data_IF_215042200693
#
_entry.id   IF_215042200693
#
_cell.length_a   1.000
_cell.length_b   1.000
_cell.length_c   1.000
_cell.angle_alpha   90.00
_cell.angle_beta   90.00
_cell.angle_gamma   90.00
#
_symmetry.space_group_name_H-M   'P 1'
#
loop_
_entity.id
_entity.type
_entity.pdbx_description
1 polymer ?
#
# COMPACT_ATOMS: atom_id res chain seq x y z
N UNK A 1 -25.75 18.06 23.66
CA UNK A 1 -26.29 17.45 22.50
C UNK A 1 -25.31 16.23 22.09
N UNK A 2 -25.58 14.88 22.11
CA UNK A 2 -24.51 13.71 21.66
C UNK A 2 -24.17 14.35 20.22
N UNK A 3 -22.80 13.86 19.64
CA UNK A 3 -22.43 14.76 18.61
C UNK A 3 -22.91 13.40 17.26
N UNK A 4 -23.72 13.67 16.40
CA UNK A 4 -23.66 13.34 14.91
C UNK A 4 -22.92 12.50 14.72
N UNK A 5 -22.75 10.61 14.40
CA UNK A 5 -21.80 10.07 14.05
C UNK A 5 -22.51 9.85 12.66
N UNK A 6 -21.44 10.65 11.97
CA UNK A 6 -21.88 10.37 10.33
C UNK A 6 -20.51 9.21 9.90
N UNK A 7 -21.06 8.36 8.98
CA UNK A 7 -20.72 7.37 8.34
C UNK A 7 -19.30 6.84 8.03
N UNK A 8 -18.67 8.08 7.67
CA UNK A 8 -16.82 7.98 7.72
C UNK A 8 -17.00 8.88 9.21
N UNK A 9 -17.26 8.57 9.98
CA UNK A 9 -16.71 9.09 11.85
C UNK A 9 -17.07 7.27 11.97
N UNK A 10 -18.02 7.24 11.82
CA UNK A 10 -18.26 5.45 12.16
C UNK A 10 -17.29 4.33 11.82
N UNK A 11 -16.93 4.85 10.38
CA UNK A 11 -16.10 3.51 9.96
C UNK A 11 -14.38 4.30 10.34
N UNK A 12 -14.27 5.82 10.42
CA UNK A 12 -13.05 5.78 10.81
C UNK A 12 -12.66 5.02 12.35
N UNK A 13 -13.80 5.32 13.47
CA UNK A 13 -13.18 5.04 14.51
C UNK A 13 -13.48 3.17 14.36
N UNK A 14 -14.07 2.60 13.74
CA UNK A 14 -14.34 0.81 13.70
C UNK A 14 -12.55 0.68 12.77
N UNK A 15 -12.13 1.31 11.90
CA UNK A 15 -11.28 0.53 11.42
C UNK A 15 -10.00 0.89 12.60
N UNK A 16 -10.02 2.07 13.25
CA UNK A 16 -8.65 2.58 14.34
C UNK A 16 -8.88 1.21 15.50
N UNK A 17 -10.01 0.89 15.38
CA UNK A 17 -10.37 -0.41 16.69
C UNK A 17 -10.18 -1.89 15.86
N UNK A 18 -10.38 -1.71 14.67
CA UNK A 18 -9.66 -3.46 14.15
C UNK A 18 -8.73 -3.56 13.60
N UNK A 19 -7.70 -2.26 13.51
CA UNK A 19 -6.30 -2.30 12.82
C UNK A 19 -5.68 -0.50 13.30
N UNK A 20 -5.33 -1.20 14.38
CA UNK A 20 -4.69 0.32 15.17
C UNK A 20 -3.65 0.53 14.42
N UNK A 21 -2.71 -0.61 14.32
CA UNK A 21 -1.32 -0.15 13.36
C UNK A 21 -0.99 -0.04 12.05
N UNK A 22 -1.73 0.62 11.61
CA UNK A 22 -1.78 0.22 9.75
C UNK A 22 -0.79 0.57 9.32
N UNK A 23 0.30 1.08 9.74
CA UNK A 23 1.77 0.89 9.50
C UNK A 23 2.70 0.17 9.56
N UNK A 24 2.40 -1.06 10.53
CA UNK A 24 3.47 -1.75 11.49
C UNK A 24 3.93 -3.24 10.36
N UNK A 25 3.21 -3.34 9.94
CA UNK A 25 3.35 -5.12 9.34
C UNK A 25 3.14 -5.40 7.86
N UNK A 26 3.42 -6.17 7.24
CA UNK A 26 3.39 -6.42 6.06
C UNK A 26 1.94 -7.53 5.86
N UNK A 27 1.37 -7.79 7.37
CA UNK A 27 0.81 -8.60 7.65
C UNK A 27 -1.03 -8.05 8.37
N UNK A 28 -0.73 -6.92 8.31
CA UNK A 28 -2.06 -6.12 8.57
C UNK A 28 -2.19 -4.87 8.72
N UNK A 29 -3.63 -4.64 7.55
CA UNK A 29 -3.54 -3.67 7.37
C UNK A 29 -4.87 -3.03 7.01
N UNK A 30 -5.76 -2.47 6.57
CA UNK A 30 -6.76 -1.71 5.92
C UNK A 30 -6.88 -0.83 4.67
N UNK A 31 -8.16 -0.62 3.96
CA UNK A 31 -8.08 -0.11 2.92
C UNK A 31 -9.16 0.45 2.66
N UNK A 32 -9.43 2.12 2.43
CA UNK A 32 -10.96 2.58 2.81
C UNK A 32 -11.42 2.63 1.25
N UNK A 33 -12.39 2.76 1.06
CA UNK A 33 -12.77 2.43 -0.12
C UNK A 33 -13.08 4.21 -0.91
N UNK A 34 -12.84 4.65 -1.71
CA UNK A 34 -12.71 5.93 -2.19
C UNK A 34 -13.80 6.74 -2.57
N UNK A 35 -15.06 6.27 -2.09
CA UNK A 35 -15.70 7.66 -2.56
C UNK A 35 -16.01 8.34 -1.28
N UNK A 36 -15.31 8.16 -0.10
CA UNK A 36 -14.91 8.51 0.99
C UNK A 36 -13.60 9.77 1.29
N UNK A 37 -12.99 9.68 0.00
CA UNK A 37 -12.02 10.91 -0.27
C UNK A 37 -12.29 12.23 -0.55
N UNK A 38 -13.53 12.03 -0.43
CA UNK A 38 -14.80 13.41 -0.91
C UNK A 38 -14.27 14.12 0.38
N UNK A 39 -14.45 15.48 0.41
CA UNK A 39 -14.35 16.35 1.75
C UNK A 39 -15.63 16.58 2.64
N UNK A 40 -16.88 16.33 1.80
CA UNK A 40 -18.32 15.58 2.25
C UNK A 40 -18.81 14.22 2.11
N UNK A 41 -19.47 13.92 2.57
CA UNK A 41 -20.53 13.06 2.96
C UNK A 41 -21.81 12.86 3.84
N UNK A 42 -22.68 12.82 2.60
CA UNK A 42 -24.58 13.11 2.98
C UNK A 42 -24.61 14.42 2.97
N UNK A 43 -24.19 15.31 2.88
CA UNK A 43 -24.10 16.59 2.86
C UNK A 43 -23.15 16.98 4.35
N UNK A 44 -22.60 16.51 4.86
CA UNK A 44 -21.94 16.97 6.16
C UNK A 44 -20.42 16.99 5.23
N UNK A 45 -19.48 17.80 6.59
CA UNK A 45 -18.30 18.08 6.02
C UNK A 45 -17.34 16.43 7.15
N UNK A 46 -16.65 16.10 6.15
CA UNK A 46 -15.54 14.98 6.66
C UNK A 46 -14.82 16.00 7.75
N UNK A 47 -14.27 15.68 8.71
CA UNK A 47 -13.07 16.56 9.65
C UNK A 47 -11.65 16.05 9.08
N UNK A 48 -10.61 16.99 8.76
CA UNK A 48 -9.56 16.43 8.46
C UNK A 48 -8.87 15.31 9.44
N UNK A 49 -9.30 15.03 10.50
CA UNK A 49 -8.87 13.94 11.65
C UNK A 49 -9.37 12.80 11.21
N UNK A 50 -10.95 12.98 10.67
CA UNK A 50 -11.24 11.53 10.03
C UNK A 50 -11.02 11.44 8.69
N UNK A 51 -10.87 12.03 7.94
CA UNK A 51 -10.27 11.65 6.56
C UNK A 51 -8.38 10.92 6.78
N UNK A 52 -7.96 12.00 7.80
CA UNK A 52 -6.95 11.39 7.66
C UNK A 52 -6.91 9.58 8.41
N UNK A 53 -7.46 9.49 9.09
CA UNK A 53 -8.00 8.13 9.24
C UNK A 53 -8.43 7.08 8.69
N UNK A 54 -8.84 7.40 7.74
CA UNK A 54 -9.78 6.82 6.50
C UNK A 54 -8.92 6.69 5.87
N UNK A 55 -7.33 7.19 5.40
CA UNK A 55 -6.66 6.85 4.61
C UNK A 55 -5.94 5.50 4.87
N UNK A 56 -5.59 4.59 4.10
CA UNK A 56 -5.07 4.77 2.52
C UNK A 56 -6.90 4.52 1.90
N UNK A 57 -7.17 5.04 0.72
CA UNK A 57 -8.16 4.69 -0.10
C UNK A 57 -8.16 3.82 -1.33
N UNK A 58 -8.88 2.97 -1.48
CA UNK A 58 -8.87 2.50 -3.31
C UNK A 58 -10.63 2.01 -3.58
N UNK A 59 -9.99 2.39 -4.69
CA UNK A 59 -11.76 1.25 -5.02
C UNK A 59 -11.53 -0.09 -5.35
N UNK A 60 -12.29 -0.99 -3.73
CA UNK A 60 -12.79 -2.18 -3.75
C UNK A 60 -13.67 -2.91 -4.11
N UNK A 61 -13.69 -3.81 -5.32
CA UNK A 61 -14.96 -4.04 -6.14
C UNK A 61 -15.11 -5.86 -5.74
N UNK A 62 -15.91 -6.19 -5.20
CA UNK A 62 -16.48 -7.55 -4.93
C UNK A 62 -17.90 -7.88 -5.56
N UNK A 63 -17.68 -9.12 -6.22
CA UNK A 63 -19.17 -9.21 -6.72
C UNK A 63 -20.47 -9.10 -6.41
N UNK A 64 -20.52 -8.69 -4.89
CA UNK A 64 -21.75 -8.35 -4.02
C UNK A 64 -21.68 -6.80 -3.69
N UNK A 65 -20.86 -5.91 -4.28
CA UNK A 65 -20.86 -4.88 -4.14
C UNK A 65 -19.26 -4.03 -3.64
N UNK A 66 -19.32 -3.22 -3.76
CA UNK A 66 -18.44 -1.98 -2.74
C UNK A 66 -18.20 -1.95 -1.37
N UNK A 67 -17.54 -2.85 -0.63
CA UNK A 67 -17.50 -2.64 1.02
C UNK A 67 -17.08 -1.13 1.80
N UNK A 68 -17.24 -0.55 2.54
CA UNK A 68 -16.63 0.91 3.05
C UNK A 68 -15.12 0.36 2.94
N UNK A 69 -14.78 -0.68 3.93
CA UNK A 69 -13.22 -1.18 4.06
C UNK A 69 -13.12 -2.36 3.71
N UNK A 70 -11.87 -2.90 3.28
CA UNK A 70 -11.21 -4.09 3.27
C UNK A 70 -10.00 -4.13 4.39
N UNK A 71 -9.80 -4.54 5.06
CA UNK A 71 -8.80 -5.22 6.42
C UNK A 71 -7.94 -6.62 5.20
N UNK A 72 -6.64 -6.93 5.49
CA UNK A 72 -5.93 -8.21 5.85
C UNK A 72 -5.20 -8.16 7.00
N UNK A 73 -5.16 -9.21 7.29
CA UNK A 73 -4.19 -9.81 8.29
C UNK A 73 -5.61 -10.27 9.88
N UNK A 74 -5.60 -10.59 10.52
CA UNK A 74 -6.46 -10.86 11.88
C UNK A 74 -6.55 -9.45 12.85
N UNK A 75 -7.91 -9.38 12.61
CA UNK A 75 -8.50 -8.18 13.43
C UNK A 75 -7.77 -8.00 14.79
N UNK A 76 -7.71 -6.84 15.49
CA UNK A 76 -7.33 -6.68 16.91
C UNK A 76 -8.29 -7.09 17.85
N UNK A 77 -10.11 -6.92 17.28
CA UNK A 77 -10.78 -7.59 18.70
C UNK A 77 -10.86 -9.33 18.27
N UNK A 78 -11.94 -9.59 18.88
CA UNK A 78 -12.38 -11.26 19.12
C UNK A 78 -12.77 -11.45 18.42
N UNK A 79 -12.24 -12.54 17.80
CA UNK A 79 -12.57 -13.38 16.06
C UNK A 79 -12.83 -14.98 16.61
N UNK A 80 -14.12 -15.08 16.46
CA UNK A 80 -14.73 -17.07 16.90
C UNK A 80 -14.09 -17.77 15.39
N UNK A 81 -13.56 -18.93 15.82
CA UNK A 81 -13.13 -19.51 15.10
C UNK A 81 -12.25 -19.11 14.20
N UNK A 82 -11.39 -18.34 14.68
CA UNK A 82 -9.78 -18.06 14.29
C UNK A 82 -9.27 -19.01 14.02
N UNK A 83 -8.28 -19.73 12.44
CA UNK A 83 -7.39 -20.33 12.81
C UNK A 83 -6.03 -18.91 12.90
N UNK A 84 -4.72 -19.50 13.36
CA UNK A 84 -3.63 -18.78 13.20
C UNK A 84 -2.71 -19.03 11.93
N UNK A 85 -3.02 -19.78 10.91
CA UNK A 85 -2.12 -20.65 10.18
C UNK A 85 -2.85 -19.68 8.76
N UNK A 86 -4.07 -19.10 8.81
CA UNK A 86 -4.32 -17.98 7.74
C UNK A 86 -4.29 -16.54 7.96
N UNK A 87 -4.12 -15.62 6.71
CA UNK A 87 -4.09 -14.20 7.19
C UNK A 87 -5.71 -13.82 6.40
N UNK A 88 -6.51 -13.50 7.03
CA UNK A 88 -7.83 -13.53 7.03
C UNK A 88 -8.23 -12.24 6.41
N UNK A 89 -9.08 -12.06 4.96
CA UNK A 89 -9.71 -10.60 4.79
C UNK A 89 -10.62 -10.74 5.02
N UNK A 90 -10.96 -9.13 5.65
CA UNK A 90 -12.52 -8.42 6.71
C UNK A 90 -12.88 -7.58 5.95
N UNK A 91 -13.88 -7.90 5.74
CA UNK A 91 -14.60 -6.45 5.19
C UNK A 91 -15.76 -5.79 6.24
N UNK A 92 -15.94 -4.30 6.54
CA UNK A 92 -16.51 -3.57 7.69
C UNK A 92 -17.68 -2.28 6.51
N UNK A 93 -18.93 -2.72 6.72
CA UNK A 93 -19.90 -1.75 6.45
C UNK A 93 -20.29 -0.79 7.49
N UNK A 94 -20.16 0.69 7.41
CA UNK A 94 -20.18 1.53 8.31
C UNK A 94 -21.58 1.89 7.91
N UNK A 95 -22.53 2.20 9.20
CA UNK A 95 -23.89 3.01 9.02
C UNK A 95 -23.98 4.06 10.16
N UNK A 96 -23.87 5.12 9.64
CA UNK A 96 -23.77 6.68 10.25
C UNK A 96 -25.53 7.05 10.47
N UNK A 97 -25.44 8.29 10.92
CA UNK A 97 -26.59 9.26 11.04
C UNK A 97 -26.29 9.55 9.53
N UNK A 98 -27.31 9.56 9.12
CA UNK A 98 -28.06 10.17 7.62
C UNK A 98 -28.51 11.40 7.61
N UNK A 99 -29.25 12.22 7.05
CA UNK A 99 -29.68 13.30 7.06
C UNK A 99 -31.11 13.49 8.51
N UNK A 100 -31.64 12.33 8.59
CA UNK A 100 -32.71 11.97 9.43
C UNK A 100 -31.49 11.20 10.84
N UNK A 101 -31.43 12.05 11.88
CA UNK A 101 -30.58 11.36 12.95
C UNK A 101 -31.39 10.24 13.79
N UNK A 102 -32.59 10.04 13.44
CA UNK A 102 -33.13 8.75 14.04
C UNK A 102 -32.59 7.48 14.01
N UNK A 103 -32.07 6.87 12.79
CA UNK A 103 -32.01 5.48 12.79
C UNK A 103 -30.82 5.28 11.10
N UNK A 104 -29.70 5.11 12.56
CA UNK A 104 -28.90 4.45 11.36
C UNK A 104 -29.85 2.94 10.46
N UNK A 105 -29.26 2.52 9.70
CA UNK A 105 -30.02 0.81 9.26
C UNK A 105 -28.82 0.01 9.16
N UNK A 106 -28.69 -0.55 10.54
CA UNK A 106 -27.65 -1.44 11.35
C UNK A 106 -28.40 -2.87 10.22
N UNK A 107 -29.48 -2.86 9.69
CA UNK A 107 -29.68 -4.17 9.38
C UNK A 107 -29.33 -4.44 8.08
N UNK A 108 -29.21 -3.36 6.73
CA UNK A 108 -28.66 -3.05 5.59
C UNK A 108 -27.49 -3.51 6.12
N UNK A 109 -26.32 -2.98 6.90
CA UNK A 109 -25.14 -3.20 6.32
C UNK A 109 -24.93 -4.40 7.36
N UNK A 110 -25.31 -5.31 8.50
CA UNK A 110 -25.65 -6.38 8.28
C UNK A 110 -25.97 -7.12 7.61
N UNK A 111 -26.87 -7.36 6.41
CA UNK A 111 -26.65 -8.02 5.34
C UNK A 111 -25.86 -7.96 4.19
N UNK A 112 -25.76 -6.27 3.84
CA UNK A 112 -24.34 -6.21 3.10
C UNK A 112 -23.22 -6.66 3.21
N UNK A 113 -22.53 -7.01 4.74
CA UNK A 113 -21.32 -7.65 5.26
C UNK A 113 -21.43 -8.81 4.95
N UNK A 114 -22.79 -9.56 5.06
CA UNK A 114 -22.85 -11.02 4.77
C UNK A 114 -23.21 -11.31 2.96
N UNK A 115 -23.31 -10.24 3.14
CA UNK A 115 -23.23 -10.78 1.10
C UNK A 115 -21.79 -10.84 0.76
N UNK A 116 -20.96 -10.23 1.29
CA UNK A 116 -19.37 -10.02 1.06
C UNK A 116 -18.48 -11.60 1.48
N UNK A 117 -19.71 -12.43 2.20
CA UNK A 117 -18.89 -13.10 3.13
C UNK A 117 -18.91 -14.73 1.39
N UNK A 118 -18.60 -14.30 0.42
CA UNK A 118 -18.32 -15.12 -0.72
C UNK A 118 -17.41 -15.24 -1.22
N UNK A 119 -16.94 -14.12 -0.48
CA UNK A 119 -15.46 -13.41 -1.19
C UNK A 119 -14.47 -13.20 -0.47
N UNK A 120 -14.46 -13.18 1.09
CA UNK A 120 -13.82 -12.67 2.26
C UNK A 120 -14.14 -13.29 3.26
N UNK A 121 -13.62 -14.00 4.50
CA UNK A 121 -13.47 -14.22 5.49
C UNK A 121 -14.12 -13.80 6.63
N UNK A 122 -14.17 -12.61 7.06
CA UNK A 122 -14.75 -12.02 8.15
C UNK A 122 -15.45 -10.81 7.63
N UNK A 123 -16.71 -10.72 8.34
CA UNK A 123 -18.14 -9.48 8.22
C UNK A 123 -17.82 -8.79 8.94
N UNK A 124 -17.97 -7.80 9.16
CA UNK A 124 -18.33 -6.26 10.43
C UNK A 124 -18.96 -5.51 9.57
N UNK A 125 -20.15 -4.81 10.91
CA UNK A 125 -21.31 -4.03 10.42
C UNK A 125 -20.80 -2.94 11.51
N UNK A 126 -20.04 -2.06 11.51
CA UNK A 126 -20.09 -0.89 12.35
C UNK A 126 -21.14 0.24 12.43
N UNK A 127 -21.82 0.84 13.62
CA UNK A 127 -22.72 1.47 13.67
C UNK A 127 -22.44 2.46 15.22
N UNK A 128 -23.41 3.76 15.37
CA UNK A 128 -23.53 4.27 16.42
C UNK A 128 -24.13 3.48 17.67
N UNK A 129 -23.51 3.48 18.73
CA UNK A 129 -24.16 2.30 19.45
C UNK A 129 -25.51 2.40 20.23
N UNK A 130 -26.07 3.22 19.92
CA UNK A 130 -27.58 3.49 20.09
C UNK A 130 -28.49 3.17 19.51
N UNK A 131 -27.97 2.49 17.77
CA UNK A 131 -28.84 2.23 16.71
C UNK A 131 -28.55 0.71 16.73
N UNK A 132 -27.48 0.25 17.59
CA UNK A 132 -27.52 -1.41 17.52
C UNK A 132 -28.85 -1.84 18.38
N UNK A 133 -29.70 -2.45 18.28
CA UNK A 133 -31.19 -3.40 18.45
C UNK A 133 -30.64 -4.61 18.67
N UNK A 134 -30.94 -5.12 19.70
CA UNK A 134 -31.08 -6.60 20.24
C UNK A 134 -31.47 -7.32 19.01
N UNK A 135 -32.31 -6.68 18.13
CA UNK A 135 -33.23 -7.57 16.69
C UNK A 135 -31.96 -7.64 15.70
N UNK A 136 -31.14 -6.76 15.81
CA UNK A 136 -29.75 -6.39 15.07
C UNK A 136 -28.74 -7.67 15.38
N UNK A 137 -28.38 -7.34 17.01
CA UNK A 137 -27.47 -8.29 16.88
C UNK A 137 -27.68 -9.96 17.11
N UNK A 138 -29.16 -9.96 17.04
CA UNK A 138 -29.52 -11.86 17.08
C UNK A 138 -29.25 -12.03 15.57
N UNK A 139 -29.46 -11.04 14.10
CA UNK A 139 -29.07 -11.01 13.23
C UNK A 139 -28.19 -11.36 12.80
N UNK A 140 -27.02 -10.15 12.78
CA UNK A 140 -25.56 -10.59 13.07
C UNK A 140 -25.32 -11.79 13.73
N UNK A 141 -25.46 -12.62 14.85
CA UNK A 141 -25.19 -14.01 15.67
C UNK A 141 -25.65 -14.48 14.58
N UNK A 142 -26.89 -14.86 13.85
CA UNK A 142 -27.19 -15.70 13.05
C UNK A 142 -26.17 -15.78 11.53
N UNK A 143 -26.06 -14.96 11.15
CA UNK A 143 -25.54 -14.44 10.14
C UNK A 143 -23.71 -14.12 10.28
N UNK A 144 -23.23 -14.62 11.36
CA UNK A 144 -21.84 -14.99 11.26
C UNK A 144 -21.06 -13.67 11.46
N UNK A 145 -21.71 -12.30 11.17
CA UNK A 145 -21.46 -11.04 11.35
C UNK A 145 -20.79 -10.16 12.85
N UNK A 146 -19.67 -10.01 12.46
CA UNK A 146 -19.66 -9.13 14.09
C UNK A 146 -20.38 -7.42 13.89
N UNK A 147 -20.21 -6.93 15.21
CA UNK A 147 -20.86 -5.90 15.40
C UNK A 147 -20.35 -4.73 15.90
N UNK A 148 -19.66 -3.94 15.51
CA UNK A 148 -18.77 -2.81 16.12
C UNK A 148 -19.93 -1.26 16.29
N UNK A 149 -19.99 -1.12 17.77
CA UNK A 149 -20.16 0.28 18.48
C UNK A 149 -19.88 0.87 18.25
N UNK A 150 -20.34 2.45 17.77
CA UNK A 150 -19.27 3.64 17.87
C UNK A 150 -19.90 4.80 19.16
N UNK A 151 -19.09 4.60 20.12
CA UNK A 151 -19.93 5.74 21.30
C UNK A 151 -19.31 7.03 20.82
N UNK A 152 -18.32 7.89 20.01
CA UNK A 152 -18.01 8.82 19.66
C UNK A 152 -16.83 8.55 18.58
N UNK A 153 -16.23 9.26 17.94
CA UNK A 153 -15.56 9.54 16.90
C UNK A 153 -14.19 8.83 16.76
N UNK A 154 -13.68 8.62 18.52
CA UNK A 154 -12.60 7.72 18.81
C UNK A 154 -12.99 6.87 19.72
N UNK A 155 -13.97 6.42 19.49
CA UNK A 155 -14.18 5.17 20.73
C UNK A 155 -15.34 4.21 20.57
N UNK A 156 -14.96 3.29 19.84
CA UNK A 156 -15.79 1.67 19.58
C UNK A 156 -15.30 0.93 20.46
N UNK A 157 -16.40 -0.24 20.46
CA UNK A 157 -16.48 -1.24 21.27
C UNK A 157 -16.96 -2.30 20.51
N UNK A 158 -16.58 -3.53 20.67
CA UNK A 158 -17.28 -4.88 20.27
C UNK A 158 -18.15 -5.53 20.79
N UNK A 159 -19.42 -5.16 20.03
CA UNK A 159 -21.06 -5.61 20.75
C UNK A 159 -21.31 -7.23 20.44
N UNK A 160 -20.73 -7.42 19.17
CA UNK A 160 -21.02 -9.14 18.87
C UNK A 160 -19.95 -9.49 18.68
N UNK A 161 -18.99 -10.66 18.46
CA UNK A 161 -18.07 -11.14 17.69
C UNK A 161 -18.18 -11.91 16.10
N UNK A 162 -17.38 -11.25 15.37
CA UNK A 162 -17.33 -12.04 13.97
C UNK A 162 -17.18 -13.13 14.19
N UNK A 163 -17.31 -14.32 13.30
CA UNK A 163 -16.69 -15.58 12.97
C UNK A 163 -16.51 -15.94 11.52
N UNK A 164 -14.84 -16.30 11.70
CA UNK A 164 -14.02 -16.28 10.06
C UNK A 164 -15.19 -17.30 9.51
N UNK A 165 -15.97 -17.40 9.09
CA UNK A 165 -16.77 -18.43 7.51
C UNK A 165 -16.62 -17.92 6.17
N UNK A 166 -16.23 -17.05 5.79
CA UNK A 166 -16.02 -16.87 4.51
C UNK A 166 -14.79 -17.97 3.73
N UNK A 167 -14.51 -18.23 2.35
CA UNK A 167 -14.03 -19.51 1.91
C UNK A 167 -12.87 -18.99 0.95
N UNK A 168 -12.48 -17.41 0.53
CA UNK A 168 -12.35 -16.82 -0.12
C UNK A 168 -10.44 -17.17 -0.20
N UNK A 169 -9.91 -17.52 -0.87
CA UNK A 169 -8.32 -17.92 -1.41
C UNK A 169 -8.22 -16.21 -1.91
N UNK A 170 -6.94 -15.65 -1.81
CA UNK A 170 -6.83 -14.00 -1.44
C UNK A 170 -5.34 -13.54 -2.02
N UNK A 171 -4.80 -14.67 -1.99
CA UNK A 171 -3.33 -14.13 -2.13
C UNK A 171 -2.80 -13.31 -3.12
N UNK A 172 -3.71 -13.22 -4.50
CA UNK A 172 -3.61 -12.33 -5.42
C UNK A 172 -4.22 -10.93 -5.24
N UNK A 173 -5.31 -11.12 -4.81
CA UNK A 173 -6.06 -9.74 -3.95
C UNK A 173 -5.32 -9.18 -2.97
N UNK A 174 -4.56 -10.13 -1.61
CA UNK A 174 -4.02 -10.03 -1.01
C UNK A 174 -2.66 -8.78 -1.77
N UNK A 175 -1.66 -8.87 -2.17
CA UNK A 175 -0.48 -8.43 -2.62
C UNK A 175 -0.88 -7.34 -2.87
N UNK A 176 -2.58 -6.95 -3.87
CA UNK A 176 -2.53 -5.54 -4.41
C UNK A 176 -2.99 -4.78 -3.55
N UNK A 177 -3.44 -5.08 -2.48
CA UNK A 177 -4.32 -4.68 -1.57
C UNK A 177 -3.40 -4.09 -0.38
N UNK A 178 -2.20 -4.36 -0.03
CA UNK A 178 -0.68 -4.93 0.21
C UNK A 178 0.03 -3.09 -0.33
N UNK A 179 -0.05 -3.39 -1.33
CA UNK A 179 0.58 -2.70 -2.26
C UNK A 179 0.31 -1.34 -2.22
N UNK A 180 -1.50 -1.02 -2.48
CA UNK A 180 -2.55 0.00 -2.89
C UNK A 180 -1.91 0.65 -1.22
N UNK A 181 -2.48 -0.16 -0.22
CA UNK A 181 -2.20 0.79 1.24
C UNK A 181 -1.18 0.99 1.87
N UNK A 182 0.23 0.86 1.22
CA UNK A 182 1.14 1.19 1.05
C UNK A 182 1.70 2.40 0.22
N UNK A 183 1.12 2.32 -1.04
CA UNK A 183 1.48 3.66 -2.31
C UNK A 183 0.16 4.82 -1.63
N UNK A 184 -0.81 4.56 -1.00
CA UNK A 184 -2.02 5.38 -0.64
C UNK A 184 -1.35 6.32 0.50
N UNK A 185 -0.58 5.67 1.83
CA UNK A 185 0.26 5.88 2.49
C UNK A 185 0.92 7.26 2.13
N UNK A 186 1.45 7.04 0.96
CA UNK A 186 2.48 8.46 0.83
C UNK A 186 2.09 9.12 -0.69
N UNK A 187 0.73 9.30 -0.75
CA UNK A 187 -0.05 10.38 -1.48
C UNK A 187 0.25 9.57 -3.24
N UNK A 188 -0.86 9.69 -3.92
CA UNK A 188 -0.59 9.80 -5.12
C UNK A 188 -0.03 9.56 -6.36
N UNK A 189 0.46 7.83 -5.74
CA UNK A 189 0.93 7.05 -6.72
C UNK A 189 2.27 6.23 -7.21
N UNK A 190 3.04 7.59 -7.23
CA UNK A 190 4.18 7.53 -7.96
C UNK A 190 5.54 7.08 -6.97
N UNK A 191 6.10 6.07 -7.95
CA UNK A 191 7.60 5.94 -6.71
C UNK A 191 8.06 7.00 -6.66
N UNK A 192 8.64 7.70 -5.30
CA UNK A 192 9.01 8.87 -5.43
C UNK A 192 10.34 9.58 -5.76
N UNK A 193 11.55 8.33 -5.56
CA UNK A 193 12.54 8.59 -5.58
C UNK A 193 13.53 7.71 -6.76
N UNK A 194 14.35 8.33 -7.71
CA UNK A 194 15.02 7.91 -8.77
C UNK A 194 16.32 7.24 -8.53
N UNK A 195 17.09 7.49 -7.17
CA UNK A 195 18.51 6.87 -6.80
C UNK A 195 18.00 6.51 -5.50
N UNK A 196 18.81 5.37 -4.96
CA UNK A 196 19.12 4.77 -3.93
C UNK A 196 19.23 5.64 -2.83
N UNK A 197 20.38 6.26 -2.89
CA UNK A 197 21.38 7.23 -1.68
C UNK A 197 19.97 8.25 -1.07
N UNK A 198 18.72 8.23 -1.73
CA UNK A 198 17.86 9.46 -0.94
C UNK A 198 16.91 8.53 0.15
N UNK A 199 16.24 7.71 0.05
CA UNK A 199 15.99 6.68 0.87
C UNK A 199 16.70 5.69 2.40
N UNK A 200 17.88 5.65 1.56
CA UNK A 200 18.84 5.06 2.25
C UNK A 200 19.54 6.30 3.40
N UNK A 201 20.12 7.66 2.84
CA UNK A 201 20.22 8.25 3.53
C UNK A 201 18.98 8.71 4.65
N UNK A 202 17.74 8.70 3.94
CA UNK A 202 16.73 8.91 5.18
C UNK A 202 16.92 7.98 6.26
N UNK A 203 16.75 6.86 5.93
CA UNK A 203 17.24 6.37 7.60
C UNK A 203 18.77 6.17 8.18
N UNK A 204 19.47 6.61 8.02
CA UNK A 204 20.86 7.18 8.37
C UNK A 204 20.78 8.86 9.09
N UNK A 205 19.79 9.62 8.41
CA UNK A 205 19.52 11.28 9.13
C UNK A 205 18.53 10.72 9.91
N UNK A 206 17.48 9.87 10.25
CA UNK A 206 16.42 9.54 10.96
C UNK A 206 17.60 8.88 12.21
N UNK A 207 18.75 7.99 12.21
CA UNK A 207 19.13 7.13 13.16
C UNK A 207 20.49 7.89 13.91
N UNK A 208 20.59 9.40 12.95
CA UNK A 208 21.90 10.54 13.89
C UNK A 208 21.37 11.17 14.91
N UNK A 209 22.39 12.00 15.40
CA UNK A 209 21.72 12.79 16.76
C UNK A 209 21.50 14.21 15.92
N UNK A 210 19.95 14.76 16.11
CA UNK A 210 19.66 15.89 15.67
C UNK A 210 18.55 16.02 14.99
N UNK A 211 18.08 17.08 14.29
CA UNK A 211 16.84 17.35 13.52
C UNK A 211 17.38 16.48 11.88
N UNK A 212 16.21 15.20 11.55
CA UNK A 212 16.44 14.80 10.75
C UNK A 212 16.33 15.12 9.51
N UNK A 213 15.99 16.15 9.05
CA UNK A 213 15.45 16.93 8.04
C UNK A 213 16.99 18.08 7.82
N UNK A 214 16.96 18.45 8.98
CA UNK A 214 18.84 19.12 8.52
C UNK A 214 19.80 18.84 7.87
N UNK A 215 19.63 17.07 9.25
CA UNK A 215 20.78 16.46 8.54
C UNK A 215 20.39 15.97 6.85
N UNK A 216 19.84 15.70 6.92
CA UNK A 216 19.05 14.79 5.39
C UNK A 216 19.22 15.92 4.26
N UNK A 217 19.12 17.18 4.80
CA UNK A 217 19.36 17.93 3.71
C UNK A 217 20.89 18.51 3.07
N UNK A 218 21.51 18.69 4.60
CA UNK A 218 23.26 19.15 5.01
C UNK A 218 23.35 17.63 4.10
N UNK A 219 23.72 16.15 4.30
CA UNK A 219 24.01 14.87 3.42
C UNK A 219 23.78 14.54 2.45
N UNK A 220 22.46 14.75 1.86
CA UNK A 220 21.47 13.84 1.11
C UNK A 220 21.54 14.30 0.14
N UNK A 221 20.45 15.28 0.12
CA UNK A 221 20.02 16.26 -0.93
C UNK A 221 18.71 17.12 -0.30
N UNK A 222 18.45 18.31 -1.11
CA UNK A 222 17.62 19.03 -0.09
C UNK A 222 16.39 18.72 -0.41
N UNK A 223 15.64 18.10 -1.33
CA UNK A 223 14.44 17.71 -1.25
C UNK A 223 14.26 16.30 -0.54
N UNK A 224 14.12 16.79 0.68
CA UNK A 224 13.84 15.69 2.45
C UNK A 224 12.24 14.88 1.80
N UNK A 225 11.29 15.30 1.21
CA UNK A 225 9.57 14.45 0.86
C UNK A 225 9.93 13.60 0.45
N UNK A 226 10.58 13.23 -0.79
CA UNK A 226 10.86 12.18 -1.68
C UNK A 226 11.84 11.22 -0.79
N UNK A 227 13.09 11.47 -0.64
CA UNK A 227 13.59 10.91 0.66
C UNK A 227 12.82 9.64 1.51
N UNK A 228 12.35 10.91 1.83
CA UNK A 228 11.19 10.43 3.41
C UNK A 228 10.30 9.37 3.07
N UNK A 229 9.71 9.80 1.79
CA UNK A 229 8.37 8.70 1.15
C UNK A 229 9.10 7.63 0.60
N UNK A 230 10.28 7.51 -0.23
CA UNK A 230 11.03 6.45 -0.60
C UNK A 230 11.22 5.90 0.54
N UNK A 231 11.55 5.99 1.89
CA UNK A 231 12.53 5.29 2.84
C UNK A 231 11.01 4.70 3.86
N UNK A 232 9.94 4.93 3.52
CA UNK A 232 8.50 4.45 4.21
C UNK A 232 7.82 3.34 3.11
N UNK A 233 7.98 3.73 1.86
CA UNK A 233 7.64 3.30 1.25
C UNK A 233 8.51 1.33 0.89
N UNK A 234 9.67 1.82 1.13
CA UNK A 234 10.39 0.26 0.79
C UNK A 234 10.94 -0.17 2.31
N UNK A 235 9.87 0.36 3.94
CA UNK A 235 9.82 -0.63 4.66
C UNK A 235 10.82 -0.05 5.61
N UNK A 236 11.66 1.08 5.72
CA UNK A 236 13.16 1.55 6.39
C UNK A 236 12.41 2.28 7.36
N UNK A 237 11.39 2.75 7.04
CA UNK A 237 11.05 3.99 8.36
C UNK A 237 9.52 3.53 8.43
N UNK A 238 8.93 3.38 9.71
CA UNK A 238 7.05 3.71 10.13
C UNK A 238 7.33 5.52 10.51
N UNK A 239 5.65 5.42 9.97
CA UNK A 239 5.43 7.25 10.24
C UNK A 239 3.98 6.74 10.84
N UNK A 240 4.30 7.05 12.23
CA UNK A 240 3.56 6.90 13.61
C UNK A 240 3.15 8.17 14.02
N UNK A 241 1.73 8.24 14.58
CA UNK A 241 0.81 9.56 15.19
C UNK A 241 1.99 10.31 16.19
N UNK A 242 2.96 9.52 17.14
CA UNK A 242 3.92 10.03 18.05
C UNK A 242 5.39 10.55 17.12
N UNK A 243 5.80 10.11 16.34
CA UNK A 243 6.47 10.06 15.18
C UNK A 243 7.51 9.49 14.46
N UNK A 244 8.48 9.41 13.72
CA UNK A 244 8.85 8.45 12.95
C UNK A 244 10.08 7.89 13.51
N UNK A 245 10.03 6.20 13.07
CA UNK A 245 11.04 5.28 13.75
C UNK A 245 11.45 4.29 12.50
N UNK A 246 12.29 3.99 12.71
CA UNK A 246 13.21 2.59 11.82
C UNK A 246 12.80 1.74 12.30
N UNK A 247 11.86 0.53 11.27
CA UNK A 247 11.45 -0.53 11.23
C UNK A 247 13.26 -1.17 10.94
N UNK A 248 12.86 -2.80 11.37
CA UNK A 248 14.01 -3.91 11.43
C UNK A 248 15.14 -3.57 10.05
N UNK A 249 14.31 -3.44 9.12
CA UNK A 249 15.33 -3.45 7.73
C UNK A 249 15.98 -2.07 7.59
N UNK A 250 15.07 -0.92 8.21
CA UNK A 250 15.89 0.45 8.24
C UNK A 250 17.06 0.07 8.84
N UNK A 251 16.81 -0.54 10.54
CA UNK A 251 18.23 -0.83 11.15
C UNK A 251 19.37 -1.17 10.88
N UNK A 252 18.99 -2.28 10.49
CA UNK A 252 19.60 -3.10 9.05
C UNK A 252 20.48 -2.45 8.11
N UNK A 253 19.86 -1.30 7.40
CA UNK A 253 20.81 -0.34 6.60
C UNK A 253 21.58 0.51 7.80
N UNK A 254 21.47 1.04 8.86
CA UNK A 254 21.94 1.34 10.15
C UNK A 254 22.87 0.55 10.52
N UNK A 255 22.80 -0.53 10.99
CA UNK A 255 24.37 -1.21 11.27
C UNK A 255 25.33 -1.43 10.00
N UNK A 256 24.93 -1.73 8.99
CA UNK A 256 25.48 -1.83 7.71
C UNK A 256 26.69 -0.39 7.39
N UNK A 257 25.83 0.55 7.65
CA UNK A 257 26.92 1.87 8.16
C UNK A 257 27.42 1.56 8.84
N UNK A 258 27.76 1.40 10.04
CA UNK A 258 28.52 1.32 11.28
C UNK A 258 29.48 0.76 10.91
N UNK A 259 28.81 -0.52 10.33
CA UNK A 259 30.28 -1.48 9.81
C UNK A 259 31.21 -1.14 8.91
N UNK A 260 30.56 -0.43 8.13
CA UNK A 260 31.13 -0.21 6.66
C UNK A 260 32.18 0.89 6.80
N UNK A 261 31.55 2.32 7.91
CA UNK A 261 32.20 3.76 8.62
C UNK A 261 32.38 3.82 9.39
N UNK A 262 32.25 3.24 10.33
CA UNK A 262 32.39 2.94 11.88
C UNK A 262 31.51 3.94 12.93
N UNK A 263 30.47 4.78 12.20
CA UNK A 263 29.64 6.08 12.60
C UNK A 263 28.94 6.23 11.71
N UNK A 264 27.35 6.76 12.12
CA UNK A 264 26.50 7.02 11.33
C UNK A 264 26.76 8.65 10.53
N UNK A 265 27.51 9.31 10.69
CA UNK A 265 27.94 10.19 10.94
C UNK A 265 29.09 9.88 9.68
N UNK A 266 29.70 9.45 9.82
CA UNK A 266 31.27 9.03 8.31
C UNK A 266 30.61 8.46 7.36
N UNK A 267 29.19 7.86 7.73
CA UNK A 267 28.45 7.40 6.48
C UNK A 267 28.24 8.48 5.77
N UNK A 268 27.11 9.24 6.72
CA UNK A 268 26.15 10.60 5.85
C UNK A 268 27.46 11.73 5.22
N UNK A 269 28.71 11.80 5.96
CA UNK A 269 29.65 12.46 5.34
C UNK A 269 30.38 12.18 3.97
N UNK A 270 29.80 10.61 3.46
CA UNK A 270 30.53 9.79 2.81
C UNK A 270 29.09 10.13 1.45
N UNK A 271 27.60 10.08 2.14
CA UNK A 271 27.10 10.48 1.41
C UNK A 271 26.35 11.56 0.37
N UNK A 272 27.36 12.91 1.39
CA UNK A 272 27.65 13.88 0.96
C UNK A 272 28.63 14.31 -0.09
N UNK A 273 29.43 13.23 0.01
CA UNK A 273 30.47 12.99 -1.04
C UNK A 273 30.03 13.03 -2.88
N UNK A 274 28.45 12.49 -2.78
CA UNK A 274 27.61 11.47 -3.63
C UNK A 274 26.69 12.98 -3.79
N UNK A 275 26.32 13.90 -3.23
CA UNK A 275 25.38 14.90 -3.62
C UNK A 275 25.65 15.44 -5.27
N UNK A 276 24.71 15.24 -5.94
CA UNK A 276 24.60 15.80 -7.45
C UNK A 276 25.17 15.18 -8.34
N UNK A 277 25.93 14.06 -7.68
CA UNK A 277 26.47 13.19 -8.84
C UNK A 277 25.50 12.55 -9.65
N UNK A 278 25.77 12.24 -11.20
CA UNK A 278 24.66 11.33 -11.56
C UNK A 278 24.98 10.21 -12.21
N UNK A 279 26.25 9.79 -11.31
CA UNK A 279 26.70 8.34 -11.63
C UNK A 279 25.94 7.07 -11.10
N UNK A 280 26.10 6.01 -12.02
CA UNK A 280 25.35 5.14 -11.46
C UNK A 280 25.51 4.11 -10.09
N UNK A 281 24.28 3.96 -9.23
CA UNK A 281 24.81 3.75 -7.99
C UNK A 281 26.12 2.29 -7.62
N UNK A 282 25.87 1.73 -8.68
CA UNK A 282 26.24 0.30 -8.70
C UNK A 282 28.16 0.81 -8.74
N UNK A 283 28.23 1.91 -9.32
CA UNK A 283 29.71 2.23 -9.54
C UNK A 283 30.17 3.24 -8.84
N UNK A 284 29.11 3.67 -8.09
CA UNK A 284 29.52 5.13 -7.54
C UNK A 284 29.86 4.41 -5.87
N UNK A 285 29.04 3.59 -5.52
CA UNK A 285 29.19 2.83 -4.14
C UNK A 285 28.64 1.64 -4.18
N UNK A 286 29.51 0.57 -4.32
CA UNK A 286 28.95 -0.90 -4.83
C UNK A 286 27.92 -1.37 -3.26
N UNK A 287 28.77 -1.77 -2.40
CA UNK A 287 28.37 -2.24 -1.88
C UNK A 287 27.02 -1.82 -0.88
N UNK A 288 26.79 -0.27 -1.17
CA UNK A 288 25.82 0.41 -0.90
C UNK A 288 24.58 -0.26 -2.00
N UNK A 289 24.89 -0.12 -2.94
CA UNK A 289 23.61 -0.43 -4.41
C UNK A 289 23.41 -1.62 -4.02
N UNK A 290 24.09 -2.70 -3.63
CA UNK A 290 23.95 -4.38 -3.21
C UNK A 290 23.13 -4.29 -1.70
N UNK A 291 23.18 -3.29 -1.29
CA UNK A 291 22.15 -3.34 0.08
C UNK A 291 21.06 -2.28 -0.34
N UNK A 292 20.76 -2.28 -1.00
CA UNK A 292 19.78 -1.28 -1.64
C UNK A 292 18.81 -2.14 -2.79
N UNK A 293 19.26 -3.30 -3.42
CA UNK A 293 19.09 -3.95 -4.23
C UNK A 293 18.65 -4.83 -3.43
N UNK A 294 19.02 -5.34 -1.76
CA UNK A 294 17.94 -6.37 -1.36
C UNK A 294 17.01 -5.69 -0.41
N UNK A 295 17.30 -4.06 -0.37
CA UNK A 295 15.33 -3.56 0.35
C UNK A 295 14.76 -3.96 -1.02
N UNK A 296 15.12 -3.31 -2.07
CA UNK A 296 14.43 -3.15 -3.09
C UNK A 296 13.46 -4.29 -3.46
N UNK A 297 14.24 -5.55 -3.94
CA UNK A 297 13.25 -7.12 -3.63
C UNK A 297 12.43 -7.44 -2.54
N UNK A 298 12.82 -6.82 -1.82
CA UNK A 298 11.01 -7.10 -0.75
C UNK A 298 10.51 -6.39 -1.30
N UNK A 299 10.26 -5.34 -2.12
CA UNK A 299 9.15 -4.28 -2.54
C UNK A 299 8.84 -5.52 -3.56
N UNK A 300 7.03 -5.69 -3.63
CA UNK A 300 6.70 -6.64 -4.58
C UNK A 300 6.57 -5.87 -5.80
N UNK A 301 6.51 -4.98 -6.20
CA UNK A 301 6.45 -4.11 -7.35
C UNK A 301 7.70 -4.45 -8.38
N UNK A 302 8.88 -4.96 -7.29
CA UNK A 302 10.07 -5.61 -7.88
C UNK A 302 10.06 -6.66 -8.04
N UNK A 303 9.72 -7.70 -7.69
CA UNK A 303 9.74 -8.84 -7.69
C UNK A 303 8.89 -9.17 -9.03
N UNK A 304 7.70 -8.49 -9.29
CA UNK A 304 6.63 -8.49 -10.07
C UNK A 304 7.36 -8.35 -11.67
N UNK A 305 7.73 -7.33 -11.61
CA UNK A 305 8.74 -6.77 -12.69
C UNK A 305 9.73 -7.40 -13.16
N UNK A 306 10.90 -8.00 -11.96
CA UNK A 306 12.03 -9.27 -12.15
C UNK A 306 11.16 -10.80 -12.72
N UNK A 307 10.36 -10.73 -12.49
CA UNK A 307 9.72 -12.03 -12.42
C UNK A 307 9.03 -12.17 -14.29
N UNK A 308 8.46 -11.10 -14.00
CA UNK A 308 8.30 -10.41 -15.40
C UNK A 308 9.01 -10.53 -16.06
N UNK A 309 9.94 -9.98 -16.70
CA UNK A 309 11.16 -9.84 -17.59
C UNK A 309 11.99 -11.21 -17.53
N UNK A 310 12.20 -12.03 -16.48
CA UNK A 310 13.01 -13.10 -16.72
C UNK A 310 11.88 -14.01 -17.41
N UNK A 311 10.45 -14.13 -17.52
CA UNK A 311 9.55 -15.04 -18.47
C UNK A 311 9.92 -14.28 -19.72
N UNK A 312 9.94 -12.93 -19.68
CA UNK A 312 9.87 -12.48 -21.15
C UNK A 312 11.51 -13.07 -21.84
N UNK A 313 12.74 -13.06 -21.43
CA UNK A 313 14.02 -13.40 -21.22
C UNK A 313 13.77 -15.07 -21.60
N UNK A 314 12.99 -15.74 -20.61
CA UNK A 314 13.04 -17.31 -20.91
C UNK A 314 12.35 -17.57 -22.42
N UNK A 315 11.42 -16.79 -22.77
CA UNK A 315 11.01 -16.69 -24.39
C UNK A 315 11.53 -16.41 -25.32
N UNK A 316 12.83 -15.77 -24.89
CA UNK A 316 13.81 -15.40 -25.75
C UNK A 316 13.70 -13.61 -26.20
N UNK A 317 12.80 -12.77 -25.56
CA UNK A 317 12.74 -11.44 -25.39
C UNK A 317 13.58 -10.96 -24.35
N UNK A 318 14.79 -10.35 -24.82
CA UNK A 318 15.57 -10.21 -24.18
C UNK A 318 15.94 -8.09 -23.38
N UNK A 319 15.07 -7.70 -24.60
CA UNK A 319 14.52 -5.96 -24.62
C UNK A 319 12.81 -6.20 -24.96
N UNK A 320 12.62 -6.36 -23.93
CA UNK A 320 10.98 -5.57 -23.70
C UNK A 320 10.50 -4.24 -23.94
N UNK A 321 9.36 -4.18 -24.14
CA UNK A 321 8.73 -2.36 -24.38
C UNK A 321 7.77 -2.98 -22.77
N UNK A 322 7.35 -1.28 -22.57
CA UNK A 322 6.43 -1.76 -21.63
C UNK A 322 5.14 -2.76 -21.21
N UNK A 323 4.51 -2.28 -22.61
CA UNK A 323 3.38 -3.36 -22.83
C UNK A 323 3.99 -4.58 -22.82
N UNK A 324 5.01 -4.92 -23.26
CA UNK A 324 5.25 -6.31 -22.99
C UNK A 324 4.99 -6.64 -21.55
N UNK A 325 6.01 -5.82 -20.85
CA UNK A 325 5.95 -6.36 -19.41
C UNK A 325 5.05 -6.20 -18.63
N UNK A 326 3.54 -5.27 -19.25
CA UNK A 326 2.64 -5.22 -18.32
C UNK A 326 1.88 -6.21 -18.63
N UNK A 327 2.27 -6.75 -20.00
CA UNK A 327 1.23 -8.09 -20.55
C UNK A 327 1.55 -9.28 -19.84
N UNK A 328 3.09 -9.68 -19.53
CA UNK A 328 3.42 -10.57 -18.90
C UNK A 328 3.44 -10.68 -17.71
N UNK A 329 3.06 -9.21 -16.64
CA UNK A 329 3.32 -9.06 -14.90
C UNK A 329 1.26 -8.95 -14.96
N UNK A 330 0.84 -8.61 -15.92
CA UNK A 330 -0.66 -9.27 -15.67
C UNK A 330 -1.29 -10.68 -15.82
N UNK A 331 -0.12 -11.89 -16.51
CA UNK A 331 -0.32 -13.05 -16.54
C UNK A 331 0.15 -13.64 -15.31
N UNK A 332 1.28 -12.72 -14.20
CA UNK A 332 1.74 -13.48 -13.06
C UNK A 332 0.73 -13.08 -11.81
N UNK A 333 0.24 -11.48 -12.11
CA UNK A 333 -0.69 -11.37 -11.05
C UNK A 333 -1.63 -9.86 -11.67
N UNK A 334 -2.30 -9.84 -12.21
CA UNK A 334 -3.06 -9.05 -12.80
C UNK A 334 -3.65 -7.81 -12.07
N UNK A 335 -4.06 -8.02 -10.62
CA UNK A 335 -4.82 -6.54 -9.71
C UNK A 335 -3.49 -5.99 -9.39
N UNK A 336 -2.32 -6.72 -8.95
CA UNK A 336 -0.68 -5.71 -8.60
C UNK A 336 -0.08 -5.26 -9.92
N UNK A 337 -0.36 -5.54 -11.11
CA UNK A 337 0.51 -5.46 -12.32
C UNK A 337 -0.41 -3.91 -12.43
N UNK A 338 -1.93 -4.23 -12.50
CA UNK A 338 -2.69 -2.98 -13.31
C UNK A 338 -2.73 -2.22 -11.89
N UNK A 339 -2.28 -2.45 -11.02
CA UNK A 339 -2.03 -1.19 -9.80
C UNK A 339 -0.69 -0.69 -9.91
N UNK A 340 0.47 -1.43 -10.11
CA UNK A 340 1.48 -0.55 -10.42
C UNK A 340 2.01 0.24 -11.60
N UNK A 341 1.86 0.28 -13.04
CA UNK A 341 1.93 0.13 -13.74
C UNK A 341 0.93 1.28 -14.72
N UNK A 342 -0.56 0.94 -14.16
CA UNK A 342 -1.36 2.07 -14.50
C UNK A 342 -1.99 3.01 -13.84
N UNK A 343 -2.25 3.80 -14.37
CA UNK A 343 -2.96 5.39 -13.76
C UNK A 343 -4.41 4.95 -13.24
N UNK A 344 -4.46 5.54 -12.10
CA UNK A 344 -6.19 5.01 -11.31
C UNK A 344 -7.18 5.52 -12.39
N UNK A 345 -7.48 6.71 -13.09
CA UNK A 345 -8.36 6.91 -14.09
C UNK A 345 -8.25 6.26 -15.08
N UNK A 346 -7.52 5.44 -15.72
CA UNK A 346 -7.26 4.56 -16.74
C UNK A 346 -7.43 3.23 -16.84
N UNK A 347 -7.92 2.37 -15.50
CA UNK A 347 -7.93 1.03 -14.96
C UNK A 347 -9.12 0.86 -15.56
N UNK A 348 -10.38 1.28 -15.54
CA UNK A 348 -11.11 0.74 -15.92
C UNK A 348 -11.26 1.03 -17.83
N UNK A 349 -10.57 1.32 -18.32
CA UNK A 349 -10.24 1.13 -20.08
C UNK A 349 -9.24 0.44 -20.31
N UNK A 350 -8.63 -0.30 -19.29
CA UNK A 350 -7.48 -1.36 -19.75
C UNK A 350 -8.09 -2.70 -19.14
N UNK A 351 -9.48 -2.80 -18.41
CA UNK A 351 -9.42 -4.36 -18.20
C UNK A 351 -11.23 -4.50 -19.41
N UNK A 352 -11.31 -5.09 -20.05
CA UNK A 352 -11.99 -5.48 -20.82
C UNK A 352 -13.60 -6.14 -19.93
N UNK A 353 -14.87 -6.11 -20.35
CA UNK A 353 -15.74 -6.46 -19.04
C UNK A 353 -16.00 -8.14 -18.74
N UNK A 354 -14.98 -9.18 -19.72
CA UNK A 354 -14.65 -10.34 -19.52
C UNK A 354 -13.07 -10.41 -18.15
N UNK A 355 -12.54 -9.13 -17.81
CA UNK A 355 -11.98 -8.91 -16.94
C UNK A 355 -9.83 -9.46 -17.75
N UNK A 356 -10.29 -9.30 -19.53
CA UNK A 356 -8.74 -9.73 -19.57
C UNK A 356 -8.72 -8.22 -19.95
N UNK A 357 -7.32 -8.31 -20.65
CA UNK A 357 -6.46 -6.41 -20.79
C UNK A 357 -7.18 -6.65 -22.49
N UNK A 358 -7.43 -4.91 -22.21
CA UNK A 358 -7.32 -4.49 -23.49
C UNK A 358 -6.37 -3.86 -24.31
N UNK A 359 -5.77 -4.44 -25.10
CA UNK A 359 -3.99 -4.58 -25.82
C UNK A 359 -4.52 -3.23 -26.78
N UNK A 360 -5.32 -2.85 -26.72
CA UNK A 360 -5.67 -1.67 -27.64
C UNK A 360 -5.37 -0.52 -26.98
N UNK A 361 -5.29 -0.47 -25.61
CA UNK A 361 -5.36 0.61 -24.79
C UNK A 361 -4.07 1.13 -24.08
N UNK A 362 -3.17 -0.17 -24.30
CA UNK A 362 -1.91 -0.09 -23.88
C UNK A 362 -0.73 0.54 -24.98
N UNK A 363 -1.58 0.95 -25.95
CA UNK A 363 -0.48 1.53 -27.00
C UNK A 363 -0.76 2.99 -26.78
N UNK A 364 -1.43 3.64 -26.21
CA UNK A 364 -2.18 4.93 -25.35
C UNK A 364 -0.53 5.26 -24.27
N UNK A 365 0.88 5.93 -24.22
CA UNK A 365 1.58 6.53 -23.35
C UNK A 365 1.01 6.72 -22.15
N UNK A 366 0.06 7.29 -21.94
CA UNK A 366 -0.95 8.31 -20.98
C UNK A 366 -1.51 7.24 -19.84
N UNK A 367 -1.62 6.05 -20.34
CA UNK A 367 -2.52 5.06 -18.84
C UNK A 367 -1.36 4.90 -18.22
N UNK A 368 0.17 4.90 -18.47
CA UNK A 368 1.45 4.22 -17.69
C UNK A 368 1.59 5.19 -16.77
N UNK A 369 2.13 5.14 -15.82
CA UNK A 369 1.77 6.04 -14.52
C UNK A 369 3.19 6.22 -14.53
N UNK A 370 3.79 7.92 -14.40
CA UNK A 370 4.71 8.15 -14.64
C UNK A 370 6.19 7.93 -13.75
N UNK A 371 5.42 7.63 -12.36
CA UNK A 371 6.33 6.76 -11.80
C UNK A 371 7.06 6.02 -11.75
N UNK A 372 6.46 4.90 -12.47
CA UNK A 372 7.17 3.47 -12.72
C UNK A 372 8.12 3.73 -13.71
N UNK A 373 7.75 4.52 -14.92
CA UNK A 373 8.38 4.56 -16.62
C UNK A 373 9.44 5.36 -16.18
N UNK A 374 9.49 6.14 -15.12
CA UNK A 374 10.59 7.50 -15.00
C UNK A 374 11.61 6.93 -13.62
N UNK A 375 10.93 7.14 -12.32
CA UNK A 375 11.14 7.31 -11.29
C UNK A 375 12.12 6.01 -10.97
N UNK A 376 10.97 4.85 -11.06
CA UNK A 376 11.10 3.52 -10.70
C UNK A 376 12.25 2.56 -11.37
N UNK A 377 12.14 2.85 -12.95
CA UNK A 377 13.10 2.38 -13.57
C UNK A 377 14.30 2.59 -13.58
N UNK A 378 14.37 4.19 -13.49
CA UNK A 378 15.78 4.56 -13.01
C UNK A 378 16.28 4.15 -11.61
N UNK A 379 15.82 4.24 -10.47
CA UNK A 379 16.26 3.55 -9.06
C UNK A 379 16.24 1.85 -9.71
N UNK A 380 15.78 1.07 -10.75
CA UNK A 380 15.85 -0.45 -10.66
C UNK A 380 17.19 -0.52 -11.17
N UNK A 381 17.76 0.66 -12.29
CA UNK A 381 18.61 0.87 -13.16
C UNK A 381 19.97 1.06 -11.97
N UNK A 382 19.73 1.91 -10.96
CA UNK A 382 21.17 2.34 -9.95
C UNK A 382 21.38 1.09 -9.44
N UNK A 383 20.22 0.25 -8.83
CA UNK A 383 20.73 -1.03 -8.35
C UNK A 383 21.08 -2.24 -9.00
N UNK A 384 21.54 -1.82 -10.47
CA UNK A 384 21.78 -3.01 -11.29
C UNK A 384 21.11 -4.33 -11.16
N UNK A 385 19.73 -4.00 -11.51
CA UNK A 385 18.81 -4.71 -11.54
C UNK A 385 18.47 -4.68 -13.26
N UNK A 386 17.85 -3.24 -14.12
CA UNK A 386 18.89 -2.84 -15.33
C UNK A 386 19.38 -2.63 -15.96
N UNK A 387 19.26 -2.66 -17.31
CA UNK A 387 20.14 -2.03 -18.05
C UNK A 387 20.29 -0.56 -18.48
N UNK A 388 19.22 -0.42 -18.53
CA UNK A 388 18.37 0.88 -18.71
C UNK A 388 17.26 1.95 -18.30
N UNK A 389 17.73 3.06 -18.29
CA UNK A 389 16.91 3.81 -17.23
C UNK A 389 15.49 4.41 -17.44
N UNK A 390 14.74 4.96 -17.04
CA UNK A 390 13.90 5.12 -17.42
C UNK A 390 13.54 6.70 -18.24
N UNK A 391 12.15 7.03 -18.47
CA UNK A 391 12.32 8.54 -19.49
C UNK A 391 11.01 8.85 -18.69
N UNK A 392 11.40 10.32 -18.83
CA UNK A 392 10.35 11.51 -18.67
C UNK A 392 9.48 12.23 -20.10
N UNK A 393 10.39 11.54 -21.23
CA UNK A 393 9.77 11.51 -22.18
C UNK A 393 8.52 10.96 -22.51
N UNK A 394 7.42 11.82 -22.69
CA UNK A 394 6.16 10.41 -22.60
C UNK A 394 5.82 9.65 -24.27
N UNK A 395 6.51 10.67 -25.41
CA UNK A 395 6.72 9.99 -26.53
C UNK A 395 7.34 8.69 -26.50
N UNK A 396 8.42 8.50 -25.78
CA UNK A 396 9.65 7.63 -25.52
C UNK A 396 9.38 6.07 -24.61
N UNK A 397 7.92 6.56 -24.12
CA UNK A 397 7.51 5.22 -22.73
C UNK A 397 7.59 4.22 -23.61
N UNK A 398 6.59 3.76 -24.59
CA UNK A 398 6.32 2.82 -25.44
C UNK A 398 7.59 2.08 -26.06
N UNK A 399 8.77 3.03 -26.05
CA UNK A 399 9.97 2.40 -27.00
C UNK A 399 11.47 1.97 -26.13
N UNK A 400 11.10 2.93 -24.86
CA UNK A 400 11.57 2.33 -24.01
C UNK A 400 12.07 0.70 -23.51
N UNK A 401 13.36 0.65 -23.48
CA UNK A 401 13.32 -0.38 -23.64
C UNK A 401 13.64 -0.72 -22.00
N UNK A 402 12.97 -2.43 -21.68
CA UNK A 402 13.29 -2.71 -20.26
C UNK A 402 13.74 -4.53 -20.70
N UNK A 403 15.33 -4.34 -19.82
CA UNK A 403 15.84 -5.40 -20.22
C UNK A 403 16.77 -5.39 -18.33
N UNK A 404 16.92 -6.64 -17.86
CA UNK A 404 17.74 -7.20 -16.67
C UNK A 404 18.97 -7.50 -17.49
N UNK A 405 19.62 -6.84 -16.18
CA UNK A 405 21.17 -6.59 -16.75
C UNK A 405 21.69 -7.66 -16.50
N UNK A 406 21.55 -8.56 -15.40
CA UNK A 406 21.77 -10.24 -15.30
C UNK A 406 20.51 -10.93 -14.95
N UNK A 407 20.06 -12.55 -15.00
CA UNK A 407 19.19 -13.01 -14.80
C UNK A 407 19.38 -13.13 -13.55
N UNK A 408 18.12 -13.00 -12.76
CA UNK A 408 18.14 -12.54 -11.15
C UNK A 408 17.57 -14.07 -10.49
N UNK A 409 18.10 -14.83 -9.71
CA UNK A 409 17.50 -15.82 -8.96
C UNK A 409 17.05 -15.40 -7.63
N UNK A 410 15.58 -15.05 -8.05
CA UNK A 410 14.78 -14.64 -6.74
C UNK A 410 14.51 -15.56 -5.41
N UNK A 411 15.00 -17.11 -5.70
CA UNK A 411 14.77 -17.95 -4.28
C UNK A 411 16.09 -17.60 -3.70
N UNK A 412 16.89 -17.47 -4.27
CA UNK A 412 18.55 -16.95 -3.16
C UNK A 412 18.54 -16.02 -2.84
N UNK A 413 17.03 -14.62 -3.02
CA UNK A 413 17.49 -13.47 -2.73
C UNK A 413 16.52 -13.52 -1.47
N UNK A 414 15.45 -14.34 -1.01
CA UNK A 414 14.43 -15.11 -0.01
C UNK A 414 15.41 -15.29 1.69
N UNK A 415 15.87 -14.17 2.20
CA UNK A 415 16.85 -14.36 3.19
C UNK A 415 15.62 -14.13 4.58
#
# INVERSE_FOLDING_TARGET
MAATLTEPTVLAAAKDTLYPDLNASSDHYAVTETQFTKPSWGGWQIPDKVHQRLAPFNTIRLTNGEPDLLGVGMPALEVLNADAATTPVTVIEAKGHNSDPSAADVKTGINQAHGHLSEVNIGYVAAPIQSITDQARALARDLNIGVIGVESPYDATLVEPARVTGVGDFSITIDAIRFQATTHQLTEGSFPVNHPKNYLGYALALAADGDTRDIYAEHVINSVSGGRRGAILLGLVDNRPDGETLTHLGAEVVRFARTQHGTVDAALDEFASWKGRPTRFTELAPRWAQLARSVAIQYEPTQLIVEALERLHQRGINSATIDDVVHEACRINQPLAVEVFITQSRREDVLTADGDIDESVLTDPTVYKSGIHFQFKYHLRHIGLLTEGGTDDKTAVLTNEWALEHPVDLEVITI
#
